data_IF_017998776809
#
_entry.id   IF_017998776809
#
_cell.length_a   1.000
_cell.length_b   1.000
_cell.length_c   1.000
_cell.angle_alpha   90.00
_cell.angle_beta   90.00
_cell.angle_gamma   90.00
#
_symmetry.space_group_name_H-M   'P 1'
#
loop_
_entity.id
_entity.type
_entity.pdbx_description
1 polymer ?
#
# COMPACT_ATOMS: atom_id res chain seq x y z
N UNK A 1 5.54 10.36 -7.46
CA UNK A 1 4.86 9.85 -6.22
C UNK A 1 4.68 8.39 -6.00
N UNK A 2 5.61 7.91 -5.59
CA UNK A 2 5.23 6.40 -5.53
C UNK A 2 4.70 5.83 -4.19
N UNK A 3 4.23 4.90 -4.41
CA UNK A 3 3.73 4.26 -3.34
C UNK A 3 5.52 3.49 -2.02
N UNK A 4 5.16 3.40 -1.14
CA UNK A 4 6.17 3.21 -0.12
C UNK A 4 5.82 1.59 0.16
N UNK A 5 6.42 0.71 -0.43
CA UNK A 5 6.37 -0.71 -0.47
C UNK A 5 6.66 -0.92 1.22
N UNK A 6 7.90 -0.47 1.25
CA UNK A 6 8.55 -1.43 2.61
C UNK A 6 7.23 -0.85 3.85
N UNK A 7 6.88 0.24 3.68
CA UNK A 7 5.89 1.01 4.42
C UNK A 7 4.33 0.22 4.76
N UNK A 8 4.33 -0.61 2.96
CA UNK A 8 2.70 -1.17 3.29
C UNK A 8 3.26 -2.49 3.96
N UNK A 9 3.99 -3.02 3.69
CA UNK A 9 4.52 -4.67 4.37
C UNK A 9 4.40 -4.12 5.87
N UNK A 10 5.31 -3.03 6.14
CA UNK A 10 5.43 -3.17 7.53
C UNK A 10 3.95 -2.66 8.33
N UNK A 11 3.22 -2.17 7.77
CA UNK A 11 1.86 -1.40 8.18
C UNK A 11 1.02 -2.76 8.70
N UNK A 12 1.10 -3.74 7.10
CA UNK A 12 0.53 -4.96 7.05
C UNK A 12 0.83 -6.11 8.47
N UNK A 13 2.22 -6.46 8.61
CA UNK A 13 3.10 -6.60 9.51
C UNK A 13 2.25 -6.16 10.96
N UNK A 14 2.54 -5.06 11.13
CA UNK A 14 2.09 -4.09 12.08
C UNK A 14 0.65 -4.71 12.62
N UNK A 15 -0.31 -4.77 11.13
CA UNK A 15 -1.53 -5.00 12.19
C UNK A 15 -1.74 -6.76 12.12
N UNK A 16 -0.57 -7.84 12.29
CA UNK A 16 -0.57 -9.25 12.14
C UNK A 16 -1.54 -9.83 11.15
N UNK A 17 -1.34 -9.05 9.84
CA UNK A 17 -2.16 -9.47 8.74
C UNK A 17 -1.06 -10.29 8.12
N UNK A 18 -1.26 -11.36 7.29
CA UNK A 18 -0.62 -12.41 6.53
C UNK A 18 -1.02 -11.85 5.08
N UNK A 19 -0.08 -11.99 4.41
CA UNK A 19 -0.36 -11.90 2.72
C UNK A 19 -1.58 -12.22 1.98
N UNK A 20 -1.93 -13.33 2.55
CA UNK A 20 -3.01 -14.32 2.77
C UNK A 20 -4.19 -13.86 2.54
N UNK A 21 -4.42 -13.29 4.17
CA UNK A 21 -5.13 -12.53 4.76
C UNK A 21 -5.57 -11.44 3.59
N UNK A 22 -4.83 -10.54 3.64
CA UNK A 22 -5.18 -9.31 2.91
C UNK A 22 -5.58 -9.43 1.17
N UNK A 23 -5.32 -10.44 0.33
CA UNK A 23 -5.62 -11.00 -0.86
C UNK A 23 -7.13 -11.28 -0.61
N UNK A 24 -7.27 -12.12 0.45
CA UNK A 24 -8.90 -12.61 0.92
C UNK A 24 -9.59 -11.50 1.19
N UNK A 25 -9.27 -10.60 1.69
CA UNK A 25 -10.20 -9.36 2.39
C UNK A 25 -10.29 -8.21 1.24
N UNK A 26 -9.37 -8.71 0.21
CA UNK A 26 -9.45 -8.20 -1.47
C UNK A 26 -10.44 -8.74 -2.06
N UNK A 27 -11.18 -9.69 -1.63
CA UNK A 27 -11.42 -10.35 -2.80
C UNK A 27 -11.11 -11.51 -3.63
N UNK A 28 -9.44 -11.64 -3.54
CA UNK A 28 -8.78 -12.44 -4.36
C UNK A 28 -8.65 -13.68 -4.00
N UNK A 29 -8.78 -14.21 -5.27
CA UNK A 29 -8.54 -16.00 -4.63
C UNK A 29 -6.97 -15.68 -4.33
N UNK A 30 -6.01 -15.41 -5.07
CA UNK A 30 -4.80 -16.42 -4.67
C UNK A 30 -3.80 -15.32 -3.98
N UNK A 31 -3.36 -15.21 -3.34
CA UNK A 31 -2.42 -14.96 -2.53
C UNK A 31 -1.59 -14.32 -2.99
N UNK A 32 -1.02 -14.86 -4.18
CA UNK A 32 -0.02 -13.79 -5.35
C UNK A 32 -0.35 -12.60 -6.11
N UNK A 33 -1.25 -12.49 -6.21
CA UNK A 33 -2.19 -11.26 -6.38
C UNK A 33 -1.83 -10.07 -5.86
N UNK A 34 -2.22 -10.30 -4.29
CA UNK A 34 -1.57 -9.13 -3.26
C UNK A 34 0.03 -9.05 -3.53
N UNK A 35 0.45 -10.18 -3.46
CA UNK A 35 2.03 -10.52 -2.89
C UNK A 35 2.63 -9.68 -3.92
N UNK A 36 2.35 -9.57 -5.46
CA UNK A 36 2.74 -8.83 -6.49
C UNK A 36 2.83 -7.75 -6.33
N UNK A 37 2.33 -7.06 -5.78
CA UNK A 37 1.68 -5.94 -5.88
C UNK A 37 2.44 -5.05 -4.50
N UNK A 38 2.58 -6.04 -3.50
CA UNK A 38 3.34 -5.88 -2.43
C UNK A 38 5.11 -5.74 -2.22
N UNK A 39 5.16 -6.89 -3.92
CA UNK A 39 6.84 -6.83 -4.36
C UNK A 39 7.02 -6.31 -5.05
N UNK A 40 6.10 -5.29 -5.49
CA UNK A 40 6.70 -4.53 -6.54
C UNK A 40 6.47 -5.03 -8.30
N UNK A 41 5.94 -6.24 -8.47
CA UNK A 41 6.18 -6.63 -9.64
C UNK A 41 4.64 -6.14 -10.47
N UNK A 42 3.60 -5.86 -9.60
CA UNK A 42 2.53 -5.57 -10.37
C UNK A 42 1.97 -4.34 -9.93
N UNK A 43 1.61 -3.04 -10.24
CA UNK A 43 1.37 -2.03 -10.02
C UNK A 43 0.06 -2.02 -9.27
N UNK A 44 -0.29 -1.29 -8.01
CA UNK A 44 -1.29 -1.09 -7.44
C UNK A 44 -1.96 0.15 -8.05
N UNK A 45 -3.07 -0.42 -7.92
CA UNK A 45 -4.37 0.64 -8.66
C UNK A 45 -4.94 1.18 -7.53
N UNK A 46 -5.38 2.59 -8.15
CA UNK A 46 -5.46 3.48 -7.24
C UNK A 46 -6.47 2.97 -6.31
N UNK A 47 -7.70 2.66 -6.64
CA UNK A 47 -9.10 1.75 -6.21
C UNK A 47 -8.40 0.56 -5.12
N UNK A 48 -7.57 -0.26 -5.84
CA UNK A 48 -7.34 -1.03 -5.04
C UNK A 48 -5.94 -0.99 -3.74
N UNK A 49 -5.07 0.14 -4.04
CA UNK A 49 -4.57 1.01 -3.12
C UNK A 49 -5.76 1.47 -1.83
N UNK A 50 -6.24 1.99 -2.01
CA UNK A 50 -7.51 2.29 -1.23
C UNK A 50 -8.29 1.66 -0.49
N UNK A 51 -8.29 0.52 -0.91
CA UNK A 51 -9.03 -0.93 -0.36
C UNK A 51 -7.73 -1.11 0.54
N UNK A 52 -6.95 -1.77 0.16
CA UNK A 52 -5.45 -2.30 1.13
C UNK A 52 -5.55 -1.53 2.51
N UNK A 53 -5.28 -0.22 1.98
CA UNK A 53 -5.18 0.75 3.28
C UNK A 53 -6.52 0.58 4.58
N UNK A 54 -7.52 0.53 3.77
CA UNK A 54 -8.81 0.43 4.83
C UNK A 54 -8.55 -0.98 5.04
N UNK A 55 -8.14 -2.27 4.80
CA UNK A 55 -7.81 -3.23 5.60
C UNK A 55 -7.04 -3.13 6.15
N UNK A 56 -5.87 -2.38 6.36
CA UNK A 56 -5.08 -1.75 6.96
C UNK A 56 -5.60 -1.21 8.19
N UNK A 57 -6.72 -0.57 8.63
CA UNK A 57 -7.17 0.46 9.27
C UNK A 57 -6.60 1.71 8.83
N UNK A 58 -6.15 2.13 7.64
CA UNK A 58 -6.05 3.76 7.46
C UNK A 58 -7.63 4.50 6.58
N UNK A 59 -7.80 5.84 7.16
CA UNK A 59 -8.96 5.99 6.27
C UNK A 59 -7.74 7.33 5.03
N UNK A 60 -8.94 7.34 4.56
CA UNK A 60 -7.95 8.16 3.54
C UNK A 60 -7.53 9.12 3.48
N UNK A 61 -7.62 10.08 4.52
CA UNK A 61 -7.02 10.84 4.95
C UNK A 61 -5.63 10.72 5.28
N UNK A 62 -5.68 9.30 5.56
CA UNK A 62 -4.25 9.11 6.04
C UNK A 62 -3.39 8.37 5.16
N UNK A 63 -3.97 8.45 3.89
CA UNK A 63 -2.80 7.49 2.77
C UNK A 63 -1.75 7.99 2.63
N UNK A 64 -1.50 9.71 2.44
CA UNK A 64 -0.43 9.80 2.40
C UNK A 64 0.91 9.25 2.70
N UNK A 65 0.74 8.69 4.25
CA UNK A 65 1.81 8.26 4.93
C UNK A 65 2.46 6.78 3.71
N UNK A 66 1.91 6.55 2.70
CA UNK A 66 2.65 5.61 2.20
C UNK A 66 3.40 6.02 1.07
N UNK A 67 3.26 7.29 0.88
CA UNK A 67 3.66 7.88 -0.93
C UNK A 67 4.60 8.29 -0.17
N UNK A 68 6.17 7.91 -0.63
CA UNK A 68 7.29 8.55 -0.91
C UNK A 68 7.56 9.68 -1.33
N UNK A 69 7.99 10.77 -0.56
CA UNK A 69 8.04 12.10 -1.06
C UNK A 69 9.68 12.17 -1.94
N UNK A 70 9.84 12.04 -3.04
CA UNK A 70 11.01 11.85 -3.54
C UNK A 70 11.47 13.55 -4.04
N UNK A 71 10.60 14.25 -3.97
CA UNK A 71 10.71 15.31 -4.55
C UNK A 71 11.28 16.67 -4.09
N UNK A 72 12.05 16.60 -3.81
CA UNK A 72 12.59 17.07 -2.94
C UNK A 72 12.33 18.77 -3.72
N UNK A 73 12.42 18.82 -4.22
CA UNK A 73 12.01 19.95 -4.26
C UNK A 73 11.28 20.33 -4.39
N UNK A 74 11.05 20.26 -4.04
CA UNK A 74 9.86 20.59 -3.61
C UNK A 74 10.11 21.85 -3.24
N UNK A 75 11.00 21.80 -3.36
CA UNK A 75 11.37 23.14 -2.77
C UNK A 75 11.38 24.07 -3.44
N UNK A 76 10.67 24.38 -3.43
CA UNK A 76 10.32 24.89 -4.22
C UNK A 76 10.44 26.54 -3.75
N UNK A 77 10.80 26.53 -4.52
CA UNK A 77 11.30 27.95 -4.56
C UNK A 77 10.81 28.68 -4.25
N UNK A 78 11.00 28.85 -3.69
CA UNK A 78 11.14 29.94 -3.63
C UNK A 78 11.08 30.38 -3.09
#
# INVERSE_FOLDING_TARGET
MKINLKRLKAERIAKGLTQDEVASRMGWKDRALYAKRENGLVDIGVNEFANIASILGFSRDELGIFFEDNVPERKLPN
#
